data_IF_757083759579
#
_entry.id   IF_757083759579
#
_cell.length_a   1.000
_cell.length_b   1.000
_cell.length_c   1.000
_cell.angle_alpha   90.00
_cell.angle_beta   90.00
_cell.angle_gamma   90.00
#
_symmetry.space_group_name_H-M   'P 1'
#
loop_
_entity.id
_entity.type
_entity.pdbx_description
1 polymer ?
#
# COMPACT_ATOMS: atom_id res chain seq x y z
N UNK A 1 1.68 -10.43 3.18
CA UNK A 1 1.89 -10.66 2.28
C UNK A 1 1.77 -12.18 1.78
N UNK A 2 2.36 -13.12 2.89
CA UNK A 2 2.13 -14.32 2.48
C UNK A 2 0.57 -15.05 3.19
N UNK A 3 0.30 -14.27 3.76
CA UNK A 3 -1.11 -14.63 4.73
C UNK A 3 -2.45 -14.34 3.14
N UNK A 4 -2.21 -12.94 2.94
CA UNK A 4 -3.32 -12.43 2.05
C UNK A 4 -3.02 -13.40 1.04
N UNK A 5 -1.73 -14.00 0.25
CA UNK A 5 -1.83 -14.86 -0.47
C UNK A 5 -2.12 -16.12 -0.85
N UNK A 6 -2.08 -17.02 0.28
CA UNK A 6 -2.77 -18.34 0.70
C UNK A 6 -4.11 -17.75 0.96
N UNK A 7 -4.40 -17.09 1.51
CA UNK A 7 -6.16 -16.75 1.56
C UNK A 7 -6.86 -16.31 0.17
N UNK A 8 -6.43 -16.10 -1.05
CA UNK A 8 -6.74 -15.22 -1.97
C UNK A 8 -6.55 -16.91 -2.52
N UNK A 9 -5.06 -17.30 -2.45
CA UNK A 9 -5.43 -18.75 -3.34
C UNK A 9 -6.80 -19.71 -2.78
N UNK A 10 -6.68 -19.44 -1.61
CA UNK A 10 -7.68 -20.97 -1.03
C UNK A 10 -9.14 -20.86 -1.95
N UNK A 11 -9.31 -19.24 -1.70
CA UNK A 11 -10.74 -18.88 -1.76
C UNK A 11 -10.67 -19.20 -3.29
N UNK A 12 -9.57 -18.57 -4.16
CA UNK A 12 -9.59 -18.56 -5.94
C UNK A 12 -10.13 -20.19 -6.59
N UNK A 13 -9.54 -21.46 -5.67
CA UNK A 13 -9.90 -22.88 -5.75
C UNK A 13 -11.49 -22.84 -5.67
N UNK A 14 -11.88 -22.15 -4.87
CA UNK A 14 -13.19 -22.53 -4.81
C UNK A 14 -14.35 -21.31 -5.93
N UNK A 15 -13.65 -20.24 -6.11
CA UNK A 15 -14.82 -19.35 -6.73
C UNK A 15 -14.67 -19.13 -7.95
N UNK A 16 -13.43 -19.12 -8.14
CA UNK A 16 -13.07 -18.82 -9.94
C UNK A 16 -12.93 -19.62 -10.56
N UNK A 17 -13.36 -19.70 -12.04
CA UNK A 17 -13.07 -20.20 -13.20
C UNK A 17 -11.90 -19.76 -13.92
N UNK A 18 -11.05 -21.01 -13.95
CA UNK A 18 -9.13 -20.60 -14.42
C UNK A 18 -9.75 -20.73 -16.17
N UNK A 19 -8.81 -19.46 -16.07
CA UNK A 19 -9.18 -19.24 -17.54
C UNK A 19 -7.99 -20.13 -18.42
N UNK A 20 -8.55 -20.66 -19.13
CA UNK A 20 -7.63 -21.52 -20.35
C UNK A 20 -6.81 -21.05 -21.12
N UNK A 21 -7.12 -19.42 -21.06
CA UNK A 21 -5.75 -19.00 -21.81
C UNK A 21 -5.08 -18.16 -21.28
N UNK A 22 -4.02 -18.04 -20.65
CA UNK A 22 -2.99 -16.99 -19.73
C UNK A 22 -1.98 -16.53 -20.86
N UNK A 23 -2.44 -15.20 -21.14
CA UNK A 23 -1.31 -14.04 -21.92
C UNK A 23 -0.55 -13.82 -21.49
N UNK A 24 0.86 -13.87 -22.45
CA UNK A 24 2.55 -13.55 -21.89
C UNK A 24 2.16 -12.11 -21.14
N UNK A 25 1.60 -11.29 -21.38
CA UNK A 25 1.19 -9.88 -20.60
C UNK A 25 0.75 -10.14 -19.48
N UNK A 26 -0.04 -11.18 -18.91
CA UNK A 26 -0.18 -11.63 -17.41
C UNK A 26 0.69 -11.49 -16.71
N UNK A 27 1.35 -12.72 -17.03
CA UNK A 27 2.53 -12.88 -16.64
C UNK A 27 3.65 -12.44 -16.15
N UNK A 28 3.93 -11.20 -17.33
CA UNK A 28 4.55 -9.78 -17.13
C UNK A 28 4.12 -8.93 -16.41
N UNK A 29 3.21 -9.17 -16.26
CA UNK A 29 2.37 -7.76 -14.99
C UNK A 29 2.44 -8.34 -14.20
N UNK A 30 2.42 -9.94 -13.62
CA UNK A 30 2.29 -10.57 -12.37
C UNK A 30 3.75 -10.38 -11.85
N UNK A 31 5.01 -10.79 -12.77
CA UNK A 31 6.56 -10.69 -12.11
C UNK A 31 7.08 -9.05 -12.31
N UNK A 32 6.28 -8.20 -12.67
CA UNK A 32 6.67 -6.65 -12.99
C UNK A 32 5.96 -6.48 -11.49
N UNK A 33 5.13 -6.64 -11.10
CA UNK A 33 4.17 -6.14 -9.49
C UNK A 33 4.94 -7.12 -8.57
N UNK A 34 5.01 -8.36 -8.66
CA UNK A 34 6.07 -9.17 -7.70
C UNK A 34 7.16 -8.78 -7.41
N UNK A 35 8.00 -8.84 -8.06
CA UNK A 35 9.67 -8.64 -7.86
C UNK A 35 9.20 -6.53 -7.56
N UNK A 36 9.62 -5.98 -9.08
CA UNK A 36 10.21 -4.52 -8.87
C UNK A 36 8.68 -3.62 -7.49
N UNK A 37 7.45 -3.94 -7.98
CA UNK A 37 6.57 -3.27 -7.30
C UNK A 37 6.51 -3.36 -5.60
N UNK A 38 6.48 -4.72 -5.46
CA UNK A 38 7.00 -5.59 -4.06
C UNK A 38 7.76 -5.75 -3.27
N UNK A 39 8.90 -6.32 -4.32
CA UNK A 39 10.16 -7.76 -3.22
C UNK A 39 11.07 -6.80 -3.20
N UNK A 40 11.44 -5.35 -4.35
CA UNK A 40 12.49 -4.31 -4.12
C UNK A 40 11.78 -3.26 -3.35
N UNK A 41 10.53 -2.76 -3.30
CA UNK A 41 10.19 -1.65 -2.94
C UNK A 41 9.90 -1.78 -1.45
N UNK A 42 10.02 -3.54 -1.09
CA UNK A 42 9.80 -3.99 0.52
C UNK A 42 11.53 -3.84 1.06
N UNK A 43 12.58 -4.36 -0.11
CA UNK A 43 13.30 -4.39 0.30
C UNK A 43 14.35 -2.44 0.61
N UNK A 44 13.79 -1.85 -0.16
CA UNK A 44 14.33 0.14 0.11
C UNK A 44 13.25 0.45 1.10
N UNK A 45 12.03 -0.51 1.92
CA UNK A 45 11.46 0.03 2.44
C UNK A 45 12.16 -0.10 3.84
N UNK A 46 12.61 -1.47 4.08
CA UNK A 46 13.23 -1.62 5.30
C UNK A 46 14.17 -1.86 5.33
N UNK A 47 14.95 -0.90 4.69
CA UNK A 47 17.17 -0.44 4.28
C UNK A 47 16.44 1.04 5.01
N UNK A 48 15.45 1.78 4.63
CA UNK A 48 15.31 2.98 5.03
C UNK A 48 14.81 2.82 6.65
N UNK A 49 14.23 2.02 6.70
CA UNK A 49 13.36 2.05 8.11
C UNK A 49 14.75 1.20 9.39
N UNK A 50 15.97 0.57 8.93
CA UNK A 50 17.14 0.44 9.83
C UNK A 50 17.79 1.92 9.99
N UNK A 51 18.17 3.07 8.97
CA UNK A 51 18.82 3.89 9.22
C UNK A 51 18.23 5.41 9.53
N UNK A 52 16.50 4.98 9.88
CA UNK A 52 15.87 6.51 10.29
C UNK A 52 15.43 6.18 11.27
N UNK A 53 15.33 7.12 12.24
CA UNK A 53 14.15 7.16 13.68
C UNK A 53 13.00 6.70 13.68
N UNK A 54 12.82 6.05 14.08
CA UNK A 54 10.81 5.31 14.24
C UNK A 54 9.95 6.43 14.07
N UNK A 55 10.29 7.23 14.40
CA UNK A 55 9.04 8.50 14.30
C UNK A 55 9.10 9.17 13.26
N UNK A 56 10.50 9.08 12.04
CA UNK A 56 10.37 9.93 10.95
C UNK A 56 10.23 8.77 9.85
N UNK A 57 10.10 7.76 10.35
CA UNK A 57 9.75 6.54 9.35
C UNK A 57 8.33 6.50 9.31
N UNK A 58 7.33 6.13 10.75
CA UNK A 58 6.20 6.28 10.95
C UNK A 58 5.48 7.56 10.42
N UNK A 59 6.02 8.80 10.00
CA UNK A 59 5.48 9.84 9.14
C UNK A 59 5.65 9.78 7.85
N UNK A 60 6.47 9.14 7.14
CA UNK A 60 6.82 8.72 6.31
C UNK A 60 5.91 7.67 5.76
N UNK A 61 5.74 6.34 6.56
CA UNK A 61 4.17 5.31 6.17
C UNK A 61 2.97 5.64 5.89
N UNK A 62 3.16 6.74 7.36
CA UNK A 62 1.36 7.26 7.44
C UNK A 62 0.93 8.41 6.51
N UNK A 63 1.92 8.52 5.54
CA UNK A 63 1.87 9.95 4.55
C UNK A 63 2.13 9.19 3.18
N UNK A 64 2.21 7.38 3.08
CA UNK A 64 2.19 6.63 2.09
C UNK A 64 0.87 7.21 1.18
N UNK A 65 -0.67 7.21 1.51
CA UNK A 65 -1.80 6.81 1.30
C UNK A 65 -2.00 7.64 0.56
N UNK A 66 -1.17 9.12 1.02
CA UNK A 66 -1.89 10.28 0.37
C UNK A 66 -1.11 10.47 -0.93
N UNK A 67 0.09 10.04 -0.95
CA UNK A 67 0.75 10.01 -1.70
C UNK A 67 0.26 9.12 -3.13
N UNK A 68 -0.06 8.02 -2.94
CA UNK A 68 -1.19 6.88 -3.19
C UNK A 68 -2.35 7.58 -4.35
N UNK A 69 -3.05 8.05 -3.63
CA UNK A 69 -4.43 9.08 -3.69
C UNK A 69 -3.58 10.01 -4.82
N UNK A 70 -2.48 11.16 -4.63
CA UNK A 70 -2.23 11.84 -5.48
C UNK A 70 -1.27 11.37 -6.64
N UNK A 71 -0.63 10.24 -6.84
CA UNK A 71 -0.65 9.34 -7.85
C UNK A 71 -1.27 8.80 -8.74
N UNK A 72 -2.53 8.10 -8.00
CA UNK A 72 -3.46 7.68 -8.59
C UNK A 72 -4.31 8.49 -9.47
N UNK A 73 -4.39 9.89 -8.86
CA UNK A 73 -5.15 11.11 -9.63
C UNK A 73 -4.62 11.74 -10.60
N UNK A 74 -2.96 11.59 -10.88
CA UNK A 74 -1.88 12.45 -11.63
C UNK A 74 -1.49 11.43 -12.68
N UNK A 75 -1.41 9.89 -12.34
CA UNK A 75 -0.55 9.48 -13.44
C UNK A 75 -1.60 7.95 -13.84
N UNK A 76 -2.38 7.78 -13.07
CA UNK A 76 -3.43 7.00 -13.57
C UNK A 76 -5.39 7.15 -13.69
N UNK A 77 -4.60 8.74 -13.91
CA UNK A 77 -6.12 9.34 -14.07
C UNK A 77 -7.68 9.15 -13.12
N UNK A 78 -7.24 8.54 -12.55
CA UNK A 78 -8.16 8.52 -11.40
C UNK A 78 -8.95 9.53 -11.10
N UNK A 79 -10.31 9.63 -11.47
CA UNK A 79 -11.28 10.87 -10.99
C UNK A 79 -11.37 10.78 -9.66
N UNK A 80 -11.13 11.40 -8.69
CA UNK A 80 -11.51 11.82 -6.75
C UNK A 80 -12.84 11.98 -7.26
N UNK A 81 -13.52 11.02 -7.01
CA UNK A 81 -14.90 11.46 -6.87
C UNK A 81 -15.30 11.84 -5.12
N UNK A 82 -16.60 12.10 -4.89
CA UNK A 82 -16.73 13.06 -3.41
C UNK A 82 -16.68 12.14 -2.78
N UNK A 83 -16.90 10.61 -2.75
CA UNK A 83 -16.32 9.57 -1.56
C UNK A 83 -14.84 9.07 -1.89
N UNK A 84 -14.02 9.27 -2.48
CA UNK A 84 -12.74 8.75 -2.65
C UNK A 84 -12.08 10.22 -1.92
N UNK A 85 -12.59 11.54 -1.64
CA UNK A 85 -12.13 12.97 -1.17
C UNK A 85 -12.35 12.33 0.37
N UNK A 86 -13.53 11.80 0.87
CA UNK A 86 -14.06 11.88 2.13
C UNK A 86 -13.10 10.31 2.69
N UNK A 87 -12.90 9.72 2.04
CA UNK A 87 -11.86 8.65 2.21
C UNK A 87 -11.15 8.90 2.57
N UNK A 88 -9.94 9.92 1.48
CA UNK A 88 -9.02 10.34 2.03
C UNK A 88 -8.95 11.55 3.46
N UNK A 89 -9.92 11.76 3.63
CA UNK A 89 -10.17 13.02 4.43
C UNK A 89 -10.21 12.13 6.03
N UNK A 90 -10.94 11.05 5.85
CA UNK A 90 -11.13 10.24 7.22
C UNK A 90 -9.72 9.46 7.23
N UNK A 91 -9.03 9.08 6.46
CA UNK A 91 -7.83 8.14 6.53
C UNK A 91 -6.62 9.66 7.17
N UNK A 92 -6.53 10.45 6.58
CA UNK A 92 -5.28 11.34 7.10
C UNK A 92 -6.54 12.04 8.63
N UNK A 93 -7.07 12.59 8.84
CA UNK A 93 -7.72 12.42 10.66
C UNK A 93 -7.39 11.31 11.06
N UNK A 94 -7.57 10.20 10.87
CA UNK A 94 -7.02 8.90 11.90
C UNK A 94 -5.96 8.59 12.07
N UNK A 95 -5.06 8.77 10.95
CA UNK A 95 -3.41 9.29 10.89
C UNK A 95 -3.14 10.56 12.00
N UNK A 96 -3.94 11.76 11.88
CA UNK A 96 -3.23 12.71 13.04
C UNK A 96 -3.72 12.39 14.39
N UNK A 97 -5.00 11.55 14.28
CA UNK A 97 -5.50 11.39 15.66
C UNK A 97 -4.33 9.93 16.17
N UNK A 98 -3.87 8.75 15.45
CA UNK A 98 -3.32 7.76 15.91
C UNK A 98 -1.93 8.12 16.43
N UNK A 99 -1.23 9.36 15.56
CA UNK A 99 0.30 10.20 16.11
C UNK A 99 0.36 11.17 17.28
N UNK A 100 -0.83 12.00 17.56
CA UNK A 100 -0.63 12.34 18.86
C UNK A 100 -0.36 11.39 20.30
N UNK A 101 -0.93 10.43 20.71
CA UNK A 101 -0.35 9.68 21.93
C UNK A 101 0.99 9.72 21.51
N UNK A 102 1.73 9.01 20.76
CA UNK A 102 3.40 8.76 20.28
C UNK A 102 3.86 10.26 20.72
N UNK A 103 3.73 11.17 19.97
CA UNK A 103 4.22 12.73 20.38
C UNK A 103 4.29 13.08 21.78
N UNK A 104 3.21 12.32 22.52
CA UNK A 104 3.21 12.65 23.97
C UNK A 104 3.91 11.72 24.62
N UNK A 105 3.99 10.61 24.48
CA UNK A 105 5.21 9.83 24.88
C UNK A 105 6.39 9.67 24.73
N UNK A 106 7.24 10.52 23.80
CA UNK A 106 8.34 11.16 23.68
C UNK A 106 8.98 12.13 24.41
N UNK A 107 8.22 13.02 25.32
CA UNK A 107 8.13 13.75 25.87
C UNK A 107 8.42 13.89 27.63
N UNK A 108 7.94 12.98 27.46
CA UNK A 108 8.22 12.35 29.44
C UNK A 108 9.14 11.24 29.58
#
# INVERSE_FOLDING_TARGET
VALVGLLSLALAVGTEVVPIEIGAEIWGAALFTGLLATALAYLVQTHAQRSTAPTHTALILVSEPVFAALFGYLLAGERLGWRQLWGCLLILLGMMVGEIPRLKRFKS
#
